data_IF_447268694845
#
_entry.id   IF_447268694845
#
_cell.length_a   1.000
_cell.length_b   1.000
_cell.length_c   1.000
_cell.angle_alpha   90.00
_cell.angle_beta   90.00
_cell.angle_gamma   90.00
#
_symmetry.space_group_name_H-M   'P 1'
#
loop_
_entity.id
_entity.type
_entity.pdbx_description
1 polymer ?
#
# COMPACT_ATOMS: atom_id res chain seq x y z
N UNK A 1 -10.50 24.61 20.27
CA UNK A 1 -10.87 23.95 18.49
C UNK A 1 -11.61 22.64 18.95
N UNK A 2 -13.11 22.39 18.64
CA UNK A 2 -13.73 20.92 18.66
C UNK A 2 -13.66 20.36 16.72
N UNK A 3 -12.67 19.83 16.66
CA UNK A 3 -12.71 19.57 15.13
C UNK A 3 -13.21 18.35 15.63
N UNK A 4 -14.39 18.43 15.52
CA UNK A 4 -15.74 17.22 15.00
C UNK A 4 -14.98 16.02 14.10
N UNK A 5 -14.08 15.07 14.86
CA UNK A 5 -13.57 14.17 13.98
C UNK A 5 -14.78 13.58 12.91
N UNK A 6 -15.37 13.41 11.71
CA UNK A 6 -16.38 13.18 11.47
C UNK A 6 -15.71 11.97 10.36
N UNK A 7 -16.19 10.74 10.77
CA UNK A 7 -15.66 9.27 10.29
C UNK A 7 -16.78 9.34 9.02
N UNK A 8 -16.31 8.89 7.44
CA UNK A 8 -17.36 8.88 6.55
C UNK A 8 -17.05 7.11 6.29
N UNK A 9 -17.71 5.71 6.64
CA UNK A 9 -17.18 4.81 5.83
C UNK A 9 -17.19 4.94 4.56
N UNK A 10 -18.19 5.54 3.67
CA UNK A 10 -18.09 5.44 2.18
C UNK A 10 -16.67 6.13 1.79
N UNK A 11 -16.47 7.06 2.51
CA UNK A 11 -14.71 7.89 1.87
C UNK A 11 -13.96 6.81 2.01
N UNK A 12 -13.93 5.87 3.59
CA UNK A 12 -12.70 5.04 3.49
C UNK A 12 -12.27 4.38 2.80
N UNK A 13 -13.65 3.25 2.24
CA UNK A 13 -13.93 2.43 1.31
C UNK A 13 -13.17 3.10 0.07
N UNK A 14 -13.90 4.45 -0.48
CA UNK A 14 -13.45 4.47 -1.76
C UNK A 14 -11.98 5.11 -1.79
N UNK A 15 -11.17 5.59 -0.70
CA UNK A 15 -9.57 5.60 -0.07
C UNK A 15 -9.24 4.51 -0.26
N UNK A 16 -9.62 3.14 0.26
CA UNK A 16 -9.15 1.88 0.53
C UNK A 16 -8.72 1.31 -0.71
N UNK A 17 -9.86 1.72 -1.66
CA UNK A 17 -10.36 0.94 -3.29
C UNK A 17 -8.77 1.64 -4.23
N UNK A 18 -8.53 2.99 -3.72
CA UNK A 18 -7.83 4.36 -3.98
C UNK A 18 -6.33 3.16 -3.98
N UNK A 19 -5.72 3.18 -2.64
CA UNK A 19 -4.66 2.66 -2.25
C UNK A 19 -4.35 1.24 -2.70
N UNK A 20 -5.36 0.44 -2.39
CA UNK A 20 -5.35 -1.07 -3.49
C UNK A 20 -5.23 -0.97 -4.66
N UNK A 21 -5.45 -0.09 -5.50
CA UNK A 21 -5.30 -0.11 -7.06
C UNK A 21 -3.59 0.40 -7.08
N UNK A 22 -3.83 1.33 -6.75
CA UNK A 22 -1.61 2.42 -6.71
C UNK A 22 -1.14 1.07 -5.96
N UNK A 23 -1.11 -0.05 -5.51
CA UNK A 23 -0.88 -0.58 -4.69
C UNK A 23 -0.63 -2.07 -5.88
N UNK A 24 -1.50 -2.48 -6.44
CA UNK A 24 -1.51 -3.60 -7.95
C UNK A 24 -1.07 -3.03 -9.13
N UNK A 25 -1.21 -1.77 -9.55
CA UNK A 25 -0.61 -0.66 -10.64
C UNK A 25 0.97 -1.00 -10.45
N UNK A 26 1.59 -0.61 -9.00
CA UNK A 26 2.65 -0.07 -8.88
C UNK A 26 3.82 -1.17 -9.01
N UNK A 27 3.35 -2.21 -8.71
CA UNK A 27 3.89 -3.68 -8.64
C UNK A 27 4.53 -3.79 -10.03
N UNK A 28 4.00 -4.36 -11.06
CA UNK A 28 4.62 -4.39 -11.72
C UNK A 28 5.97 -3.53 -12.60
N UNK A 29 5.47 -2.24 -12.58
CA UNK A 29 6.64 -1.33 -12.98
C UNK A 29 7.91 -1.31 -12.15
N UNK A 30 7.39 -1.47 -10.30
CA UNK A 30 8.47 -1.88 -9.94
C UNK A 30 9.32 -3.29 -9.99
N UNK A 31 8.53 -4.51 -10.66
CA UNK A 31 9.36 -5.22 -11.00
C UNK A 31 10.14 -5.75 -12.20
N UNK A 32 9.77 -4.59 -13.09
CA UNK A 32 10.35 -4.54 -14.32
C UNK A 32 11.52 -3.93 -13.85
N UNK A 33 11.51 -2.54 -13.37
CA UNK A 33 12.63 -1.58 -13.21
C UNK A 33 13.74 -2.89 -12.41
N UNK A 34 13.73 -3.39 -11.71
CA UNK A 34 14.18 -4.04 -10.45
C UNK A 34 15.28 -5.30 -11.38
N UNK A 35 14.28 -6.39 -12.74
CA UNK A 35 14.77 -7.42 -13.56
C UNK A 35 15.71 -6.56 -14.36
N UNK A 36 15.46 -5.62 -15.07
CA UNK A 36 16.08 -4.64 -16.08
C UNK A 36 17.42 -4.63 -15.53
N UNK A 37 17.15 -4.09 -14.22
CA UNK A 37 18.95 -3.63 -13.73
C UNK A 37 19.28 -4.53 -13.59
N UNK A 38 19.31 -5.92 -13.36
CA UNK A 38 19.71 -6.87 -12.83
C UNK A 38 20.45 -7.61 -14.60
N UNK A 39 19.68 -7.42 -15.39
CA UNK A 39 20.05 -8.15 -16.70
C UNK A 39 20.91 -7.05 -17.29
N UNK A 40 20.89 -5.90 -16.97
CA UNK A 40 22.03 -4.48 -17.45
C UNK A 40 23.20 -5.17 -17.26
N UNK A 41 23.47 -5.68 -15.40
CA UNK A 41 24.38 -5.64 -14.36
C UNK A 41 25.02 -7.23 -15.23
N UNK A 42 24.17 -7.84 -15.63
CA UNK A 42 24.43 -9.52 -15.91
C UNK A 42 25.35 -9.45 -17.33
N UNK A 43 24.66 -8.08 -18.37
CA UNK A 43 24.71 -8.25 -19.75
C UNK A 43 26.60 -7.27 -19.64
N UNK A 44 26.82 -6.54 -18.73
CA UNK A 44 27.76 -5.78 -18.44
C UNK A 44 28.83 -6.92 -17.21
N UNK A 45 28.56 -7.97 -17.34
CA UNK A 45 29.19 -9.13 -16.64
C UNK A 45 31.43 -8.68 -17.01
N UNK A 46 32.65 -8.65 -15.81
CA UNK A 46 33.41 -8.29 -16.59
C UNK A 46 33.48 -6.75 -16.84
N UNK A 47 32.62 -5.87 -16.67
CA UNK A 47 32.97 -4.38 -16.96
C UNK A 47 32.92 -3.64 -15.32
N UNK A 48 33.57 -2.98 -14.80
CA UNK A 48 33.45 -2.18 -13.92
C UNK A 48 32.18 -2.08 -13.33
N UNK A 49 31.17 -1.72 -13.99
CA UNK A 49 29.97 -1.19 -13.50
C UNK A 49 28.89 -2.08 -13.54
N UNK A 50 29.13 -3.05 -13.69
CA UNK A 50 28.29 -4.39 -13.88
C UNK A 50 27.72 -4.62 -12.52
N UNK A 51 28.25 -4.93 -11.51
CA UNK A 51 28.05 -5.22 -10.06
C UNK A 51 27.76 -3.98 -9.88
N UNK A 52 27.65 -2.86 -9.97
CA UNK A 52 27.07 -2.19 -9.16
C UNK A 52 25.42 -1.39 -9.84
N UNK A 53 25.24 -2.22 -10.51
CA UNK A 53 23.90 -2.04 -11.47
C UNK A 53 23.48 -3.24 -10.65
N UNK A 54 23.55 -4.63 -10.15
CA UNK A 54 23.02 -5.58 -9.95
C UNK A 54 23.19 -5.27 -8.47
N UNK A 55 23.85 -4.38 -7.73
CA UNK A 55 23.81 -4.02 -6.02
C UNK A 55 22.84 -3.16 -6.14
N UNK A 56 22.63 -2.09 -7.07
CA UNK A 56 21.19 -0.82 -6.97
C UNK A 56 20.37 -1.53 -7.11
N UNK A 57 20.25 -2.60 -8.21
CA UNK A 57 18.79 -3.53 -8.23
C UNK A 57 18.27 -4.22 -6.91
N UNK A 58 19.21 -4.81 -6.38
CA UNK A 58 19.15 -5.48 -5.25
C UNK A 58 18.44 -4.98 -4.42
N UNK A 59 19.40 -3.67 -4.05
CA UNK A 59 19.04 -2.41 -2.98
C UNK A 59 17.33 -2.05 -2.95
N UNK A 60 17.25 -1.63 -4.41
CA UNK A 60 16.02 -1.13 -4.20
C UNK A 60 14.72 -2.06 -4.27
N UNK A 61 14.63 -3.38 -4.64
CA UNK A 61 13.77 -4.56 -4.75
C UNK A 61 13.11 -4.48 -3.67
N UNK A 62 13.43 -4.45 -2.26
CA UNK A 62 12.93 -4.57 -1.02
C UNK A 62 12.13 -3.40 -0.75
N UNK A 63 12.52 -2.58 -0.93
CA UNK A 63 12.08 -0.97 -0.80
C UNK A 63 11.33 -1.04 -1.64
N UNK A 64 10.98 -1.43 -2.65
CA UNK A 64 9.89 -1.09 -3.78
C UNK A 64 8.51 -1.81 -3.52
N UNK A 65 9.13 -3.29 -2.57
CA UNK A 65 8.53 -4.76 -2.68
C UNK A 65 7.75 -4.24 -0.96
N UNK A 66 8.37 -3.19 -0.16
CA UNK A 66 7.60 -3.10 1.49
C UNK A 66 6.68 -1.38 0.57
N UNK A 67 6.80 -0.46 -0.55
CA UNK A 67 6.08 0.04 -0.56
C UNK A 67 4.71 -0.57 -1.27
N UNK A 68 4.36 -1.52 -2.22
CA UNK A 68 3.50 -2.17 -2.10
C UNK A 68 2.55 -2.62 -1.49
N UNK A 69 3.34 -3.30 -0.17
CA UNK A 69 2.96 -3.82 0.69
C UNK A 69 2.14 -2.67 1.68
N UNK A 70 2.63 -1.64 1.84
CA UNK A 70 2.55 -0.88 3.01
C UNK A 70 0.69 -0.28 2.18
N UNK A 71 0.77 -0.08 0.76
CA UNK A 71 -0.16 0.51 0.18
C UNK A 71 -1.52 -0.35 -0.11
N UNK A 72 -1.29 -2.06 0.33
CA UNK A 72 -2.22 -2.90 0.39
C UNK A 72 -2.74 -2.83 2.00
N UNK A 73 -1.74 -3.00 3.08
CA UNK A 73 -1.80 -2.32 4.13
C UNK A 73 -2.69 -1.25 4.68
N UNK A 74 -2.52 -0.20 4.07
CA UNK A 74 -3.73 1.17 4.00
C UNK A 74 -4.58 0.94 3.55
N UNK A 75 -4.93 -0.08 2.60
CA UNK A 75 -6.01 -0.01 1.94
C UNK A 75 -6.71 -0.80 3.38
N UNK A 76 -6.39 -2.20 3.98
CA UNK A 76 -6.86 -2.89 4.64
C UNK A 76 -7.09 -2.26 6.14
N UNK A 77 -6.31 -1.26 6.45
CA UNK A 77 -6.36 -0.41 6.95
C UNK A 77 -8.09 0.30 7.20
N UNK A 78 -7.88 0.71 6.46
CA UNK A 78 -9.23 2.03 5.71
C UNK A 78 -10.05 1.05 6.25
N UNK A 79 -10.35 -0.45 5.25
CA UNK A 79 -11.70 -0.97 5.34
C UNK A 79 -11.69 -1.25 6.85
N UNK A 80 -11.10 -1.56 7.35
CA UNK A 80 -11.16 -2.13 8.83
C UNK A 80 -11.80 -1.29 9.64
N UNK A 81 -11.53 0.03 9.72
CA UNK A 81 -11.60 1.27 10.31
C UNK A 81 -12.85 1.79 9.72
N UNK A 82 -13.55 1.52 8.62
CA UNK A 82 -14.88 1.80 7.64
C UNK A 82 -16.20 0.45 9.06
N UNK A 83 -15.21 -0.86 8.73
CA UNK A 83 -15.98 -1.74 9.26
C UNK A 83 -16.27 -1.44 11.00
N UNK A 84 -15.31 -0.84 11.23
CA UNK A 84 -15.26 -0.85 13.50
C UNK A 84 -16.43 0.20 13.38
N UNK A 85 -16.50 1.45 12.17
CA UNK A 85 -17.41 2.89 13.05
C UNK A 85 -18.93 2.19 12.49
N UNK A 86 -19.30 1.82 11.40
CA UNK A 86 -20.24 0.89 11.39
C UNK A 86 -21.01 0.37 12.43
N UNK A 87 -20.01 -0.60 12.69
CA UNK A 87 -20.06 -1.47 14.18
C UNK A 87 -20.49 -0.47 15.40
N UNK A 88 -20.12 0.79 15.09
CA UNK A 88 -19.81 1.40 16.84
C UNK A 88 -21.42 1.88 16.59
N UNK A 89 -21.53 2.20 15.58
CA UNK A 89 -23.08 3.32 14.71
C UNK A 89 -24.29 2.30 15.15
N UNK A 90 -24.10 1.22 14.93
CA UNK A 90 -25.31 0.21 14.84
C UNK A 90 -25.08 -0.27 16.86
N UNK A 91 -24.07 -0.29 17.64
CA UNK A 91 -23.79 -0.74 19.01
C UNK A 91 -24.85 0.54 19.79
N UNK A 92 -24.12 1.81 19.50
CA UNK A 92 -24.85 2.91 20.24
C UNK A 92 -26.38 2.57 19.34
N UNK A 93 -26.98 2.92 18.33
CA UNK A 93 -28.39 2.92 18.01
C UNK A 93 -29.10 1.96 18.87
N UNK A 94 -28.71 0.65 18.61
CA UNK A 94 -29.24 -0.78 19.59
C UNK A 94 -29.29 0.17 21.03
N UNK A 95 -28.32 0.78 21.77
CA UNK A 95 -28.31 1.03 23.13
C UNK A 95 -29.29 2.10 23.47
N UNK A 96 -29.72 2.31 22.38
CA UNK A 96 -30.87 3.73 22.46
C UNK A 96 -32.15 3.19 22.01
N UNK A 97 -32.07 2.12 21.76
CA UNK A 97 -33.57 1.22 21.17
C UNK A 97 -33.82 0.30 22.64
N UNK A 98 -32.79 0.16 23.40
CA UNK A 98 -33.38 -0.87 25.03
C UNK A 98 -34.34 0.32 25.41
N UNK A 99 -35.44 0.21 26.54
CA UNK A 99 -36.53 0.34 26.94
C UNK A 99 -36.23 1.31 28.53
#
# INVERSE_FOLDING_TARGET
>A
MDGQVRVDPQELRASAAAARNIGEEFRPPADTATAAGRAAGGALAGWSIGPGLHRFADDWAPVLGTLAERLTGTAAALEATALAHERNDHRIADTWRLP
#
